data_IF_289001327156
#
_entry.id   IF_289001327156
#
_cell.length_a   1.000
_cell.length_b   1.000
_cell.length_c   1.000
_cell.angle_alpha   90.00
_cell.angle_beta   90.00
_cell.angle_gamma   90.00
#
_symmetry.space_group_name_H-M   'P 1'
#
loop_
_entity.id
_entity.type
_entity.pdbx_description
1 polymer ?
#
# COMPACT_ATOMS: atom_id res chain seq x y z
N UNK A 1 2.14 -7.64 -13.70
CA UNK A 1 2.36 -6.73 -12.43
C UNK A 1 2.06 -7.83 -11.39
N UNK A 2 2.93 -7.56 -10.16
CA UNK A 2 2.68 -8.43 -9.41
C UNK A 2 2.82 -7.55 -8.02
N UNK A 3 1.71 -7.60 -7.19
CA UNK A 3 2.05 -7.57 -5.55
C UNK A 3 1.83 -8.32 -4.69
N UNK A 4 2.79 -8.33 -3.66
CA UNK A 4 2.84 -8.81 -3.17
C UNK A 4 2.94 -8.45 -1.16
N UNK A 5 1.85 -9.30 -0.45
CA UNK A 5 1.66 -8.61 0.64
C UNK A 5 1.63 -9.32 2.09
N UNK A 6 2.02 -8.85 3.19
CA UNK A 6 1.57 -9.65 4.50
C UNK A 6 1.09 -8.65 5.17
N UNK A 7 0.32 -7.62 4.84
CA UNK A 7 -0.29 -7.08 5.47
C UNK A 7 -1.71 -7.54 5.32
N UNK A 8 -2.84 -7.67 6.80
CA UNK A 8 -4.02 -7.83 6.65
C UNK A 8 -5.23 -6.94 6.03
N UNK A 9 -4.72 -6.16 5.25
CA UNK A 9 -5.44 -5.29 4.46
C UNK A 9 -4.09 -4.07 4.07
N UNK A 10 -4.32 -3.69 2.89
CA UNK A 10 -3.27 -3.06 1.89
C UNK A 10 -4.68 -2.84 0.65
N UNK A 11 -3.97 -1.53 0.35
CA UNK A 11 -4.73 -0.83 -1.29
C UNK A 11 -3.33 -0.47 -1.61
N UNK A 12 -2.86 -1.20 -3.11
CA UNK A 12 -1.87 -0.93 -3.88
C UNK A 12 -2.16 0.30 -5.28
N UNK A 13 -2.11 1.17 -5.41
CA UNK A 13 -2.77 2.01 -6.95
C UNK A 13 -1.67 2.36 -7.32
N UNK A 14 -1.61 2.26 -9.29
CA UNK A 14 -0.56 2.40 -9.70
C UNK A 14 -1.04 2.92 -11.00
N UNK A 15 -0.44 4.28 -11.50
CA UNK A 15 -1.55 5.53 -12.22
C UNK A 15 -0.06 5.90 -12.74
N UNK A 16 -0.32 5.74 -14.10
CA UNK A 16 0.54 6.54 -15.22
C UNK A 16 0.51 7.68 -15.01
N UNK A 17 1.80 8.81 -15.24
CA UNK A 17 1.38 9.89 -15.07
C UNK A 17 2.39 10.98 -16.17
N UNK A 18 2.11 9.63 -17.32
CA UNK A 18 2.36 10.76 -18.18
C UNK A 18 1.38 9.99 -19.68
N UNK A 19 -0.19 9.36 -19.20
CA UNK A 19 -0.73 9.09 -20.29
C UNK A 19 -0.75 7.81 -21.10
N UNK A 20 0.34 7.67 -21.08
CA UNK A 20 0.84 5.77 -21.83
C UNK A 20 0.18 5.04 -21.06
N UNK A 21 0.15 3.55 -22.09
CA UNK A 21 -0.06 2.07 -21.13
C UNK A 21 0.84 1.83 -20.08
N UNK A 22 0.77 1.86 -19.10
CA UNK A 22 1.66 1.37 -17.71
C UNK A 22 3.24 0.43 -18.34
N UNK A 23 2.74 -0.18 -19.66
CA UNK A 23 4.27 -0.77 -19.78
C UNK A 23 5.00 0.03 -20.76
N UNK A 24 4.56 1.06 -21.07
CA UNK A 24 5.55 2.05 -21.84
C UNK A 24 5.64 3.55 -21.39
N UNK A 25 5.10 3.14 -20.44
CA UNK A 25 5.04 4.84 -19.17
C UNK A 25 6.81 4.99 -18.54
N UNK A 26 6.84 6.24 -19.26
CA UNK A 26 8.40 6.49 -18.22
C UNK A 26 8.00 7.13 -16.89
N UNK A 27 7.11 7.37 -16.64
CA UNK A 27 6.62 7.46 -15.13
C UNK A 27 5.42 7.29 -14.39
N UNK A 28 5.78 6.66 -13.31
CA UNK A 28 4.51 5.77 -12.62
C UNK A 28 4.40 6.11 -11.36
N UNK A 29 2.98 6.35 -10.74
CA UNK A 29 3.21 6.90 -9.43
C UNK A 29 2.57 5.04 -8.78
N UNK A 30 2.90 5.13 -7.89
CA UNK A 30 2.53 4.11 -6.94
C UNK A 30 1.96 4.44 -5.61
N UNK A 31 0.59 4.48 -4.93
CA UNK A 31 0.00 5.08 -4.24
C UNK A 31 -0.21 3.89 -2.93
N UNK A 32 0.12 3.38 -1.94
CA UNK A 32 -0.22 2.90 -0.89
C UNK A 32 -1.12 3.34 0.23
N UNK A 33 -2.43 1.93 0.77
CA UNK A 33 -3.16 2.47 2.10
C UNK A 33 -2.70 1.25 2.51
N UNK A 34 -2.77 1.61 3.98
CA UNK A 34 -3.07 0.22 4.72
C UNK A 34 -3.79 1.02 5.97
N UNK A 35 -4.36 -0.22 6.80
CA UNK A 35 -4.96 0.25 7.79
C UNK A 35 -4.71 1.48 8.48
N UNK A 36 -5.31 2.75 8.57
CA UNK A 36 -5.47 4.06 9.34
C UNK A 36 -6.45 3.93 10.39
N UNK A 37 -5.93 3.57 11.94
CA UNK A 37 -6.56 4.20 13.30
C UNK A 37 -6.47 5.19 13.65
N UNK A 38 -7.74 5.77 14.03
CA UNK A 38 -6.67 7.29 15.93
C UNK A 38 -5.79 5.95 16.75
N UNK A 39 -4.79 6.88 17.11
CA UNK A 39 -4.23 6.13 18.37
C UNK A 39 -4.80 5.65 19.59
N UNK A 40 -4.84 4.66 19.80
CA UNK A 40 -5.86 3.56 21.25
C UNK A 40 -6.71 3.02 20.64
N UNK A 41 -7.13 2.80 19.22
CA UNK A 41 -8.24 2.04 18.38
C UNK A 41 -8.10 0.82 19.39
N UNK A 42 -9.34 0.09 19.76
CA UNK A 42 -9.64 -1.16 20.44
C UNK A 42 -10.78 -1.80 19.95
N UNK A 43 -10.50 -3.29 18.95
CA UNK A 43 -11.70 -3.61 18.55
C UNK A 43 -11.47 -5.71 18.56
N UNK A 44 -11.36 -5.62 20.15
CA UNK A 44 -11.54 -7.25 20.01
C UNK A 44 -12.31 -8.51 19.53
N UNK A 45 -11.89 -9.47 19.02
CA UNK A 45 -12.51 -10.73 18.30
C UNK A 45 -13.97 -10.98 18.99
N UNK A 46 -15.06 -10.66 18.43
CA UNK A 46 -16.31 -11.66 19.02
C UNK A 46 -17.02 -12.17 17.93
N UNK A 47 -18.32 -12.22 18.77
CA UNK A 47 -19.13 -13.18 18.28
C UNK A 47 -20.57 -12.07 17.82
N UNK A 48 -21.40 -12.43 17.33
CA UNK A 48 -22.46 -11.68 16.98
C UNK A 48 -23.77 -12.51 17.00
N UNK A 49 -24.98 -12.44 17.39
CA UNK A 49 -25.66 -13.64 16.93
C UNK A 49 -26.51 -12.71 15.65
N UNK A 50 -27.51 -13.40 14.63
CA UNK A 50 -27.87 -12.93 13.71
C UNK A 50 -29.45 -12.72 14.30
N UNK A 51 -30.09 -11.69 13.59
CA UNK A 51 -31.35 -10.97 14.13
C UNK A 51 -32.47 -12.06 14.02
N UNK A 52 -32.19 -13.39 13.31
CA UNK A 52 -33.04 -14.53 13.06
C UNK A 52 -32.46 -15.60 14.33
N UNK A 53 -31.50 -15.78 15.22
CA UNK A 53 -31.52 -16.33 16.40
C UNK A 53 -30.09 -17.41 15.77
N UNK A 54 -30.29 -17.85 14.44
CA UNK A 54 -30.05 -19.01 13.51
C UNK A 54 -28.83 -18.91 13.31
N UNK A 55 -28.26 -17.58 12.89
CA UNK A 55 -26.99 -17.03 12.45
C UNK A 55 -25.76 -16.86 13.49
N UNK A 56 -24.74 -17.18 13.19
CA UNK A 56 -23.70 -16.45 14.16
C UNK A 56 -22.22 -16.35 13.57
N UNK A 57 -22.11 -15.17 13.81
CA UNK A 57 -21.46 -14.35 12.79
C UNK A 57 -19.88 -14.07 13.64
N UNK A 58 -18.62 -14.38 13.02
CA UNK A 58 -17.59 -13.86 13.72
C UNK A 58 -17.26 -12.39 13.56
N UNK A 59 -16.78 -11.79 14.06
CA UNK A 59 -16.07 -10.32 13.68
C UNK A 59 -15.77 -9.75 15.18
N UNK A 60 -15.50 -8.38 14.77
CA UNK A 60 -14.60 -7.49 15.79
C UNK A 60 -15.58 -5.96 15.94
N UNK A 61 -16.07 -6.34 17.56
CA UNK A 61 -16.66 -5.11 18.01
C UNK A 61 -15.30 -3.54 18.49
N UNK A 62 -16.14 -2.87 17.39
CA UNK A 62 -15.41 -1.51 18.36
C UNK A 62 -15.89 -1.07 19.44
N UNK A 63 -14.88 -1.57 20.48
CA UNK A 63 -15.08 -0.60 21.72
C UNK A 63 -14.36 0.83 22.07
N UNK A 64 -13.46 0.84 21.43
CA UNK A 64 -12.79 2.14 22.26
C UNK A 64 -12.23 2.67 20.23
N UNK A 65 -12.63 4.01 19.63
CA UNK A 65 -12.43 4.61 18.16
C UNK A 65 -10.83 5.89 18.49
N UNK A 66 -10.37 5.29 19.60
CA UNK A 66 -9.27 6.15 20.29
C UNK A 66 -9.11 7.37 20.01
N UNK A 67 -8.18 8.10 19.64
CA UNK A 67 -8.13 9.82 19.22
C UNK A 67 -6.79 10.30 18.71
N UNK A 68 -6.67 11.03 18.22
CA UNK A 68 -5.44 11.52 17.42
C UNK A 68 -4.30 11.48 18.08
N UNK A 69 -3.18 11.02 17.10
CA UNK A 69 -2.79 11.10 16.11
C UNK A 69 -3.17 9.80 15.15
N UNK A 70 -3.44 9.59 13.69
CA UNK A 70 -3.62 8.74 13.03
C UNK A 70 -2.27 7.64 13.32
N UNK A 71 -2.74 6.51 13.40
CA UNK A 71 -1.61 5.10 13.49
C UNK A 71 -1.71 4.32 12.30
N UNK A 72 -1.04 4.67 10.90
CA UNK A 72 -1.09 3.85 10.01
C UNK A 72 0.05 2.63 10.13
N UNK A 73 -0.94 1.61 9.49
CA UNK A 73 -0.21 0.25 9.58
C UNK A 73 1.24 -0.20 9.19
N UNK A 74 2.13 -0.56 9.45
CA UNK A 74 3.34 -0.41 8.81
C UNK A 74 3.14 -1.31 6.75
N UNK A 75 3.08 -0.98 5.87
CA UNK A 75 3.56 -1.40 4.69
C UNK A 75 4.69 -2.60 4.77
N UNK A 76 3.67 -3.64 4.50
CA UNK A 76 4.60 -4.91 3.64
C UNK A 76 4.32 -5.72 2.69
N UNK A 77 5.15 -4.66 1.41
CA UNK A 77 4.66 -4.77 0.57
C UNK A 77 5.74 -5.02 -0.68
N UNK A 78 5.90 -5.85 -1.36
CA UNK A 78 6.45 -6.04 -2.54
C UNK A 78 6.29 -6.20 -3.98
N UNK A 79 6.45 -4.73 -4.58
CA UNK A 79 5.84 -4.65 -5.87
C UNK A 79 7.02 -5.23 -7.42
N UNK A 80 6.65 -6.04 -8.05
CA UNK A 80 6.99 -5.99 -9.34
C UNK A 80 6.00 -5.36 -10.06
N UNK A 81 7.03 -4.72 -11.38
CA UNK A 81 6.27 -3.92 -12.49
C UNK A 81 6.88 -4.55 -13.81
N UNK A 82 5.92 -4.52 -14.54
CA UNK A 82 6.50 -5.16 -16.04
C UNK A 82 6.52 -3.96 -16.81
N UNK A 83 8.06 -3.09 -16.91
CA UNK A 83 8.19 -2.09 -17.84
C UNK A 83 9.38 -2.23 -18.24
N UNK A 84 10.24 -2.60 -19.17
CA UNK A 84 11.54 -2.36 -18.65
C UNK A 84 12.07 -1.07 -19.24
N UNK A 85 11.55 -0.02 -19.56
CA UNK A 85 12.00 1.05 -19.17
C UNK A 85 12.13 1.55 -17.99
N UNK A 86 11.48 1.51 -16.72
CA UNK A 86 11.56 1.81 -15.36
C UNK A 86 12.90 1.36 -15.01
N UNK A 87 13.73 2.15 -14.63
CA UNK A 87 14.81 1.89 -13.34
C UNK A 87 15.07 2.66 -12.32
N UNK A 88 14.38 3.33 -12.15
CA UNK A 88 14.55 3.95 -10.93
C UNK A 88 13.11 4.51 -10.21
N UNK A 89 13.36 4.31 -8.44
CA UNK A 89 12.15 4.18 -7.56
C UNK A 89 12.38 5.57 -6.32
N UNK A 90 11.72 6.41 -6.36
CA UNK A 90 11.37 7.15 -5.32
C UNK A 90 10.35 7.44 -4.29
N UNK A 91 10.76 7.53 -3.37
CA UNK A 91 9.62 7.68 -1.83
C UNK A 91 9.57 9.29 -1.89
N UNK A 92 7.94 9.11 -1.96
CA UNK A 92 7.38 10.76 -1.59
C UNK A 92 7.19 10.99 0.00
N UNK A 93 7.41 11.97 0.24
CA UNK A 93 6.53 12.79 1.25
C UNK A 93 4.77 12.42 1.32
N UNK A 94 4.45 13.25 2.52
CA UNK A 94 2.67 12.60 2.58
C UNK A 94 2.10 13.76 1.60
N UNK A 95 3.01 14.77 0.99
CA UNK A 95 2.78 16.08 0.47
C UNK A 95 3.22 16.12 -0.97
N UNK A 96 3.68 14.99 -1.83
CA UNK A 96 3.94 14.61 -2.64
C UNK A 96 5.28 14.75 -2.92
N UNK A 97 6.65 15.47 -2.31
CA UNK A 97 7.77 15.58 -1.96
C UNK A 97 8.63 14.32 -2.56
N UNK A 98 10.63 14.15 -3.20
CA UNK A 98 10.69 13.59 -3.12
C UNK A 98 11.13 13.50 -1.40
N UNK A 99 11.63 12.24 -1.09
CA UNK A 99 12.66 11.97 0.01
C UNK A 99 13.56 11.10 -0.15
N UNK A 100 13.45 9.94 -0.63
CA UNK A 100 14.53 8.82 -0.77
C UNK A 100 14.54 8.00 -1.78
N UNK A 101 15.46 8.29 -2.39
CA UNK A 101 15.78 7.04 -3.42
C UNK A 101 15.97 5.42 -3.07
N UNK A 102 14.97 4.84 -3.84
CA UNK A 102 14.45 3.41 -3.27
C UNK A 102 15.58 2.30 -3.96
N UNK A 103 16.33 1.36 -3.38
CA UNK A 103 16.58 0.13 -3.91
C UNK A 103 15.90 -0.47 -4.79
N UNK A 104 16.28 -1.31 -6.25
CA UNK A 104 15.14 -1.87 -7.26
C UNK A 104 16.52 -3.05 -7.75
N UNK A 105 14.99 -3.84 -7.88
CA UNK A 105 16.03 -4.76 -8.57
C UNK A 105 15.38 -5.08 -10.16
N UNK A 106 16.26 -5.41 -11.35
CA UNK A 106 15.71 -5.45 -12.63
C UNK A 106 15.84 -6.90 -12.44
N UNK A 107 14.77 -7.64 -12.78
CA UNK A 107 13.95 -8.82 -13.06
C UNK A 107 13.83 -9.32 -14.45
N UNK A 108 14.46 -9.32 -15.72
CA UNK A 108 14.02 -9.35 -16.99
C UNK A 108 13.54 -8.14 -17.50
N UNK A 109 12.42 -7.75 -18.26
CA UNK A 109 11.70 -6.93 -18.24
C UNK A 109 10.55 -6.26 -17.42
N UNK A 110 11.08 -6.70 -15.93
CA UNK A 110 10.01 -5.71 -15.12
C UNK A 110 11.35 -5.06 -14.24
N UNK A 111 10.62 -4.55 -13.28
CA UNK A 111 11.49 -3.95 -11.89
C UNK A 111 10.81 -4.56 -10.79
N UNK A 112 11.71 -4.64 -9.75
CA UNK A 112 11.22 -5.27 -8.36
C UNK A 112 11.93 -4.35 -6.82
N UNK A 113 10.90 -4.02 -6.16
CA UNK A 113 11.18 -3.59 -5.10
C UNK A 113 10.46 -3.54 -4.23
N UNK A 114 11.06 -3.41 -2.72
CA UNK A 114 10.58 -3.72 -1.56
C UNK A 114 10.61 -2.09 -1.03
N UNK A 115 9.12 -2.09 -0.36
CA UNK A 115 8.59 -0.64 -0.09
C UNK A 115 8.86 -0.34 1.06
N UNK A 116 9.39 0.75 1.80
CA UNK A 116 9.12 1.46 3.55
C UNK A 116 7.94 1.14 3.75
N UNK A 117 8.28 0.54 5.46
CA UNK A 117 7.59 0.30 5.92
C UNK A 117 6.77 1.91 5.66
N UNK A 118 6.95 2.80 6.29
CA UNK A 118 6.22 4.52 5.70
C UNK A 118 5.80 4.75 4.42
N UNK A 119 5.64 3.89 3.67
CA UNK A 119 5.39 4.34 2.14
C UNK A 119 3.98 4.32 1.97
N UNK A 120 3.85 5.55 1.41
CA UNK A 120 2.45 6.10 1.21
C UNK A 120 2.43 6.16 -0.50
N UNK A 121 3.38 7.43 -0.73
CA UNK A 121 3.96 7.29 -2.51
C UNK A 121 5.09 6.84 -3.01
N UNK A 122 5.05 6.57 -4.12
CA UNK A 122 6.60 5.99 -4.52
C UNK A 122 6.63 6.37 -6.31
N UNK A 123 7.26 7.22 -6.83
CA UNK A 123 7.51 7.37 -8.16
C UNK A 123 8.53 6.61 -8.84
N UNK A 124 8.28 5.55 -9.78
CA UNK A 124 8.88 4.87 -10.43
C UNK A 124 9.23 5.43 -11.58
N UNK A 125 10.60 5.84 -12.15
CA UNK A 125 11.03 6.43 -13.61
C UNK A 125 11.61 6.11 -14.08
N UNK A 126 11.68 6.42 -15.64
CA UNK A 126 12.80 5.67 -16.83
C UNK A 126 14.23 6.52 -16.42
N UNK A 127 15.28 6.27 -16.95
CA UNK A 127 16.22 6.78 -17.19
C UNK A 127 16.10 7.29 -18.45
#
# INVERSE_FOLDING_TARGET
MTIQSSNDYATVMIVSLDNQPLIESKRVLVQVGTTARPTGWIEPQTTFQGDDGKQTYHGKQVVDTGKMPWAIADAQITLTVANSGLTAATQLDINGNPRTKLETIAQGQAIRLHLPKDALYVVLEAK
#
